data_IF_059353653683
#
_entry.id   IF_059353653683
#
_cell.length_a   1.000
_cell.length_b   1.000
_cell.length_c   1.000
_cell.angle_alpha   90.00
_cell.angle_beta   90.00
_cell.angle_gamma   90.00
#
_symmetry.space_group_name_H-M   'P 1'
#
loop_
_entity.id
_entity.type
_entity.pdbx_description
1 polymer ?
#
# COMPACT_ATOMS: atom_id res chain seq x y z
N UNK A 1 4.22 -52.68 -8.52
CA UNK A 1 4.33 -51.54 -10.03
C UNK A 1 3.47 -50.37 -9.83
N UNK A 2 3.93 -49.33 -9.45
CA UNK A 2 3.88 -48.10 -9.83
C UNK A 2 4.89 -46.90 -10.17
N UNK A 3 5.21 -46.66 -11.13
CA UNK A 3 6.14 -46.50 -11.62
C UNK A 3 5.84 -45.02 -12.42
N UNK A 4 4.45 -44.77 -11.94
CA UNK A 4 3.95 -43.40 -12.75
C UNK A 4 3.40 -42.65 -12.59
N UNK A 5 3.52 -41.99 -10.57
CA UNK A 5 3.17 -41.03 -10.04
C UNK A 5 4.64 -40.51 -9.12
N UNK A 6 5.80 -40.48 -9.28
CA UNK A 6 6.92 -39.77 -8.94
C UNK A 6 7.29 -38.48 -10.07
N UNK A 7 6.18 -38.00 -10.62
CA UNK A 7 5.73 -36.96 -11.99
C UNK A 7 6.28 -35.87 -10.78
N UNK A 8 7.45 -34.91 -11.10
CA UNK A 8 7.80 -33.32 -10.64
C UNK A 8 8.30 -33.62 -9.06
N UNK A 9 10.20 -34.19 -9.66
CA UNK A 9 10.80 -34.16 -8.47
C UNK A 9 10.71 -32.98 -7.36
N UNK A 10 11.27 -32.94 -6.85
CA UNK A 10 10.47 -32.02 -5.14
C UNK A 10 11.28 -30.49 -5.75
N UNK A 11 10.37 -29.42 -4.81
CA UNK A 11 11.14 -28.11 -5.05
C UNK A 11 12.43 -27.93 -5.39
N UNK A 12 13.41 -29.35 -4.86
CA UNK A 12 15.02 -29.41 -4.99
C UNK A 12 15.26 -29.66 -6.44
N UNK A 13 14.75 -30.28 -7.47
CA UNK A 13 14.92 -31.09 -8.22
C UNK A 13 15.05 -30.62 -10.16
N UNK A 14 14.45 -29.51 -9.60
CA UNK A 14 14.60 -28.82 -11.17
C UNK A 14 15.69 -28.63 -11.07
N UNK A 15 16.17 -28.61 -12.84
CA UNK A 15 17.86 -28.04 -12.92
C UNK A 15 17.93 -26.84 -13.29
N UNK A 16 17.24 -25.49 -12.31
CA UNK A 16 17.72 -24.38 -12.30
C UNK A 16 18.57 -24.39 -10.46
N UNK A 17 19.51 -23.25 -11.25
CA UNK A 17 20.26 -22.54 -9.75
C UNK A 17 19.15 -21.94 -8.92
N UNK A 18 18.52 -22.35 -7.41
CA UNK A 18 18.29 -21.70 -6.92
C UNK A 18 19.15 -20.38 -6.52
N UNK A 19 19.97 -20.11 -6.32
CA UNK A 19 20.91 -19.05 -6.08
C UNK A 19 20.29 -17.71 -7.36
N UNK A 20 20.37 -18.15 -8.82
CA UNK A 20 20.31 -17.51 -9.71
C UNK A 20 18.87 -17.05 -10.04
N UNK A 21 17.78 -18.41 -9.45
CA UNK A 21 16.61 -18.26 -9.58
C UNK A 21 16.07 -16.68 -8.51
N UNK A 22 16.78 -16.89 -7.37
CA UNK A 22 16.44 -15.76 -6.74
C UNK A 22 17.41 -14.24 -7.07
N UNK A 23 18.46 -14.35 -7.17
CA UNK A 23 18.82 -13.32 -7.69
C UNK A 23 17.87 -12.42 -8.99
N UNK A 24 17.62 -12.85 -9.97
CA UNK A 24 16.93 -12.98 -11.10
C UNK A 24 15.33 -12.28 -10.52
N UNK A 25 14.94 -13.48 -9.49
CA UNK A 25 13.63 -13.09 -9.52
C UNK A 25 13.63 -11.44 -8.33
N UNK A 26 14.38 -11.37 -7.40
CA UNK A 26 15.18 -10.03 -6.89
C UNK A 26 15.36 -9.00 -8.03
N UNK A 27 16.15 -8.99 -9.61
CA UNK A 27 16.23 -8.09 -10.21
C UNK A 27 14.61 -7.90 -10.99
N UNK A 28 14.02 -8.26 -11.08
CA UNK A 28 12.96 -8.56 -12.05
C UNK A 28 11.94 -7.47 -11.04
N UNK A 29 11.76 -7.99 -9.99
CA UNK A 29 11.03 -7.10 -8.98
C UNK A 29 11.24 -5.77 -8.78
N UNK A 30 12.63 -5.69 -8.47
CA UNK A 30 13.54 -4.06 -8.52
C UNK A 30 13.18 -3.24 -9.84
N UNK A 31 13.35 -3.66 -11.13
CA UNK A 31 13.07 -3.15 -12.30
C UNK A 31 11.33 -3.14 -12.45
N UNK A 32 10.68 -3.41 -12.21
CA UNK A 32 9.12 -3.29 -11.83
C UNK A 32 8.84 -2.68 -11.05
N UNK A 33 9.21 -2.40 -9.65
CA UNK A 33 9.16 -1.06 -8.94
C UNK A 33 9.69 0.40 -9.74
N UNK A 34 11.31 0.20 -10.22
CA UNK A 34 11.92 1.19 -10.53
C UNK A 34 10.63 1.91 -11.73
N UNK A 35 10.68 1.09 -12.95
CA UNK A 35 9.37 1.31 -14.06
C UNK A 35 8.19 1.69 -13.42
N UNK A 36 7.57 1.50 -12.28
CA UNK A 36 6.01 1.62 -11.44
C UNK A 36 6.71 3.13 -10.88
N UNK A 37 7.76 3.62 -10.30
CA UNK A 37 8.05 5.31 -9.51
C UNK A 37 8.53 6.02 -11.17
N UNK A 38 8.75 5.86 -11.90
CA UNK A 38 9.02 6.26 -12.89
C UNK A 38 7.73 6.81 -13.93
N UNK A 39 6.94 5.76 -14.42
CA UNK A 39 5.76 5.59 -15.02
C UNK A 39 4.80 6.25 -14.39
N UNK A 40 4.45 5.97 -12.95
CA UNK A 40 3.58 6.69 -12.29
C UNK A 40 3.56 7.37 -11.37
N UNK A 41 4.35 8.79 -11.70
CA UNK A 41 4.95 9.79 -11.07
C UNK A 41 3.85 10.96 -10.86
N UNK A 42 2.50 10.69 -11.42
CA UNK A 42 1.48 11.54 -11.05
C UNK A 42 0.29 10.80 -10.65
N UNK A 43 -0.42 11.27 -9.73
CA UNK A 43 -1.38 10.33 -9.49
C UNK A 43 -2.69 10.41 -10.22
N UNK A 44 -3.28 9.60 -10.85
CA UNK A 44 -4.07 10.22 -12.14
C UNK A 44 -5.90 10.16 -10.98
N UNK A 45 -6.01 9.74 -9.73
CA UNK A 45 -6.99 9.28 -8.78
C UNK A 45 -7.17 10.77 -8.51
N UNK A 46 -8.98 11.21 -9.04
CA UNK A 46 -8.77 12.69 -8.21
C UNK A 46 -9.42 11.75 -6.95
N UNK A 47 -8.93 12.67 -6.30
CA UNK A 47 -9.57 12.57 -4.33
C UNK A 47 -10.99 13.24 -4.09
N UNK A 48 -11.58 13.93 -5.31
CA UNK A 48 -12.82 14.55 -4.94
C UNK A 48 -13.90 14.08 -5.97
N UNK A 49 -13.58 13.32 -6.71
CA UNK A 49 -14.23 12.30 -7.52
C UNK A 49 -15.31 11.02 -7.04
N UNK A 50 -15.25 11.27 -5.43
CA UNK A 50 -16.06 9.90 -4.28
C UNK A 50 -17.59 10.87 -4.32
N UNK A 51 -18.95 10.19 -4.69
CA UNK A 51 -19.61 10.70 -3.88
C UNK A 51 -19.91 10.02 -2.18
N UNK A 52 -20.27 11.43 -1.60
CA UNK A 52 -20.45 10.79 -0.38
C UNK A 52 -21.91 9.65 -0.24
N UNK A 53 -21.32 8.42 0.36
CA UNK A 53 -22.18 7.45 0.96
C UNK A 53 -23.16 7.83 2.28
N UNK A 54 -24.56 8.25 1.97
CA UNK A 54 -25.58 8.66 3.25
C UNK A 54 -25.24 7.68 4.31
N UNK A 55 -25.09 6.30 4.82
CA UNK A 55 -25.07 5.16 5.17
C UNK A 55 -23.67 5.12 6.36
N UNK A 56 -22.77 6.10 5.63
CA UNK A 56 -21.60 5.82 6.35
C UNK A 56 -21.59 6.76 7.78
N UNK A 57 -22.22 7.03 8.18
CA UNK A 57 -22.46 7.95 9.70
C UNK A 57 -23.20 6.82 10.36
N UNK A 58 -23.72 6.27 9.75
CA UNK A 58 -24.29 4.64 10.93
C UNK A 58 -22.94 3.68 10.87
N UNK A 59 -22.29 3.58 10.24
CA UNK A 59 -20.80 2.70 9.78
C UNK A 59 -19.46 3.27 11.17
N UNK A 60 -19.46 4.69 10.82
CA UNK A 60 -18.98 5.48 11.65
C UNK A 60 -19.49 5.92 13.54
N UNK A 61 -20.31 4.87 14.03
CA UNK A 61 -20.51 5.13 14.99
C UNK A 61 -19.59 4.03 16.17
N UNK A 62 -19.57 5.12 17.52
CA UNK A 62 -18.81 4.37 18.13
C UNK A 62 -18.87 2.93 18.82
N UNK A 63 -20.12 2.02 18.47
CA UNK A 63 -20.08 1.06 18.55
C UNK A 63 -19.94 0.31 17.29
N UNK A 64 -20.15 0.42 16.10
CA UNK A 64 -19.91 -0.02 15.02
C UNK A 64 -17.84 0.03 15.25
N UNK A 65 -17.52 1.05 15.59
CA UNK A 65 -16.11 0.99 15.48
C UNK A 65 -15.19 0.11 16.21
N UNK A 66 -15.99 -0.05 17.48
CA UNK A 66 -15.34 -1.03 18.74
C UNK A 66 -15.46 -2.07 18.35
N UNK A 67 -16.69 -2.57 17.81
CA UNK A 67 -17.00 -3.94 17.39
C UNK A 67 -15.37 -4.24 16.05
N UNK A 68 -15.35 -3.19 15.53
CA UNK A 68 -14.47 -3.93 14.08
C UNK A 68 -13.10 -4.07 14.59
N UNK A 69 -13.03 -2.84 15.83
CA UNK A 69 -11.92 -3.01 16.55
C UNK A 69 -11.18 -4.49 17.10
N UNK A 70 -12.29 -5.14 17.79
CA UNK A 70 -12.41 -6.13 18.46
C UNK A 70 -12.33 -7.15 17.32
N UNK A 71 -13.40 -7.12 16.49
CA UNK A 71 -12.94 -8.28 15.08
C UNK A 71 -11.74 -8.26 14.67
N UNK A 72 -10.90 -7.14 14.63
CA UNK A 72 -9.23 -6.96 14.03
C UNK A 72 -8.29 -7.57 15.08
N UNK A 73 -8.44 -7.17 16.40
CA UNK A 73 -7.70 -7.64 17.18
C UNK A 73 -7.18 -8.70 17.51
N UNK A 74 -9.00 -9.35 17.95
CA UNK A 74 -8.50 -10.43 17.90
C UNK A 74 -8.14 -11.50 17.64
N UNK A 75 -8.21 -11.57 16.66
CA UNK A 75 -8.22 -12.98 15.47
C UNK A 75 -6.69 -12.75 15.02
N UNK A 76 -6.24 -11.03 14.90
CA UNK A 76 -4.26 -10.86 14.39
C UNK A 76 -3.65 -11.58 15.85
N UNK A 77 -4.20 -11.21 17.09
CA UNK A 77 -3.72 -11.59 18.76
C UNK A 77 -3.29 -13.03 18.68
N UNK A 78 -4.44 -13.74 18.16
CA UNK A 78 -5.02 -15.04 18.52
C UNK A 78 -3.78 -15.74 17.42
N UNK A 79 -3.20 -15.19 16.01
CA UNK A 79 -2.40 -15.50 15.67
C UNK A 79 -1.41 -15.36 15.61
N UNK A 80 -0.80 -13.87 16.31
CA UNK A 80 0.39 -13.98 16.59
C UNK A 80 0.74 -15.44 18.27
N UNK A 81 -0.32 -15.41 19.27
CA UNK A 81 0.02 -16.32 20.07
C UNK A 81 0.04 -17.45 19.47
N UNK A 82 -0.41 -18.20 18.45
CA UNK A 82 -0.55 -19.37 18.00
C UNK A 82 0.82 -19.77 17.22
N UNK A 83 1.77 -18.01 16.68
CA UNK A 83 2.60 -18.28 16.20
C UNK A 83 4.11 -18.57 16.57
N UNK A 84 4.00 -18.03 18.24
CA UNK A 84 4.91 -17.26 19.24
C UNK A 84 4.67 -19.31 20.59
N UNK A 85 3.46 -19.65 20.73
CA UNK A 85 3.05 -20.30 21.54
C UNK A 85 2.47 -21.92 20.78
N UNK A 86 2.87 -22.55 19.68
CA UNK A 86 1.75 -23.33 18.55
C UNK A 86 3.05 -24.27 18.61
N UNK A 87 2.97 -25.14 17.84
CA UNK A 87 3.82 -26.25 17.58
C UNK A 87 4.52 -25.92 16.41
N UNK A 88 6.25 -26.31 16.78
CA UNK A 88 6.88 -25.97 15.52
C UNK A 88 6.40 -26.23 14.20
N UNK A 89 5.82 -27.38 13.96
CA UNK A 89 5.50 -28.22 12.60
C UNK A 89 4.31 -27.06 12.03
N UNK A 90 4.74 -26.69 10.58
CA UNK A 90 4.17 -26.11 9.93
C UNK A 90 2.40 -26.64 9.33
N UNK A 91 2.52 -28.00 9.59
CA UNK A 91 1.30 -28.74 9.36
C UNK A 91 0.35 -28.68 10.62
N UNK A 92 1.10 -28.34 11.81
CA UNK A 92 0.22 -28.57 12.47
C UNK A 92 0.11 -27.29 13.35
N UNK A 93 0.28 -26.01 12.69
CA UNK A 93 0.54 -24.75 13.38
C UNK A 93 -0.92 -23.59 12.94
N UNK A 94 -1.63 -23.30 13.30
CA UNK A 94 -2.17 -22.52 12.24
C UNK A 94 -1.75 -21.27 12.03
N UNK A 95 -0.99 -20.55 12.13
CA UNK A 95 -0.44 -19.04 12.10
C UNK A 95 0.23 -19.34 10.95
N UNK A 96 0.43 -20.20 10.19
CA UNK A 96 0.63 -20.13 8.22
C UNK A 96 -0.30 -20.51 7.93
N UNK A 97 -1.30 -20.99 7.92
CA UNK A 97 -2.17 -21.29 7.01
C UNK A 97 -3.17 -20.25 7.06
N UNK A 98 -3.29 -19.54 8.02
CA UNK A 98 -3.58 -18.36 8.54
C UNK A 98 -3.64 -16.73 7.52
N UNK A 99 -2.25 -16.32 8.19
CA UNK A 99 -1.56 -15.64 7.05
C UNK A 99 -1.76 -15.69 5.82
N UNK A 100 -0.80 -17.31 5.68
CA UNK A 100 -0.95 -16.91 4.15
C UNK A 100 -1.56 -17.68 2.63
N UNK A 101 -2.92 -18.39 3.70
CA UNK A 101 -4.17 -18.82 2.87
C UNK A 101 -4.85 -17.80 3.50
N UNK A 102 -5.69 -17.72 4.43
CA UNK A 102 -6.81 -16.69 4.98
C UNK A 102 -7.02 -15.51 4.41
N UNK A 103 -6.06 -14.74 5.25
CA UNK A 103 -5.34 -13.58 5.08
C UNK A 103 -4.93 -13.41 3.77
N UNK A 104 -4.11 -14.02 3.08
CA UNK A 104 -3.62 -13.37 1.77
C UNK A 104 -4.41 -13.75 0.69
N UNK A 105 -5.20 -14.76 0.56
CA UNK A 105 -5.97 -15.18 -0.63
C UNK A 105 -7.14 -14.57 -0.09
N UNK A 106 -7.68 -14.46 0.84
CA UNK A 106 -9.12 -13.86 0.89
C UNK A 106 -9.35 -12.33 1.04
N UNK A 107 -8.24 -11.93 1.77
CA UNK A 107 -8.58 -10.54 2.32
C UNK A 107 -8.02 -9.78 0.51
N UNK A 108 -7.22 -10.15 0.04
CA UNK A 108 -6.86 -9.28 -1.41
C UNK A 108 -8.26 -9.79 -2.46
N UNK A 109 -8.96 -10.29 -2.61
CA UNK A 109 -10.19 -10.31 -3.72
C UNK A 109 -11.35 -9.63 -2.71
N UNK A 110 -11.46 -9.89 -1.51
CA UNK A 110 -12.47 -9.27 -0.81
C UNK A 110 -12.24 -7.78 -0.68
N UNK A 111 -10.49 -6.95 -0.85
CA UNK A 111 -10.71 -5.63 -1.12
C UNK A 111 -10.80 -5.53 -3.01
N UNK A 112 -10.59 -5.94 -3.20
CA UNK A 112 -10.69 -6.08 -4.48
C UNK A 112 -12.49 -5.78 -5.40
N UNK A 113 -13.37 -6.39 -4.78
CA UNK A 113 -14.54 -6.49 -4.71
C UNK A 113 -15.23 -5.60 -3.58
N UNK A 114 -14.73 -5.26 -2.85
CA UNK A 114 -15.71 -4.04 -1.88
C UNK A 114 -14.97 -2.85 -1.64
N UNK A 115 -13.55 -2.76 -1.87
CA UNK A 115 -13.03 -1.39 -1.88
C UNK A 115 -11.98 -1.76 -0.92
N UNK A 116 -11.51 -0.41 -0.24
CA UNK A 116 -10.40 -0.57 0.76
C UNK A 116 -10.47 -1.48 2.41
N UNK A 117 -10.98 -2.63 2.04
CA UNK A 117 -11.13 -3.34 3.52
C UNK A 117 -10.20 -3.30 4.36
N UNK A 118 -8.62 -3.38 3.67
CA UNK A 118 -7.50 -3.27 4.45
C UNK A 118 -7.52 -2.60 5.43
N UNK A 119 -8.13 -0.88 5.35
CA UNK A 119 -7.73 0.10 6.15
C UNK A 119 -8.75 -0.01 7.37
N UNK A 120 -9.65 -0.98 7.14
CA UNK A 120 -10.46 -1.60 8.38
C UNK A 120 -10.06 -2.33 9.25
N UNK A 121 -9.35 -3.51 8.81
CA UNK A 121 -9.01 -4.66 9.54
C UNK A 121 -7.33 -4.73 9.56
N UNK A 122 -7.12 -3.61 9.41
CA UNK A 122 -5.41 -3.30 9.10
C UNK A 122 -5.69 -3.13 11.07
N UNK A 123 -4.44 -4.17 11.71
CA UNK A 123 -4.62 -4.07 13.30
C UNK A 123 -3.28 -3.08 13.70
N UNK A 124 -2.48 -3.27 12.91
CA UNK A 124 -1.80 -1.77 13.42
C UNK A 124 -1.97 -0.03 13.43
N UNK A 125 -2.89 -0.28 12.30
CA UNK A 125 -3.96 0.90 12.60
C UNK A 125 -4.86 1.21 13.55
N UNK A 126 -5.14 0.08 13.94
CA UNK A 126 -6.40 -0.17 14.84
C UNK A 126 -5.43 -0.01 16.19
N UNK A 127 -4.59 -0.51 16.17
CA UNK A 127 -2.91 0.28 17.36
C UNK A 127 -2.97 1.28 17.82
N UNK A 128 -2.73 1.45 16.49
CA UNK A 128 -2.07 3.32 16.63
C UNK A 128 -3.26 4.06 17.08
N UNK A 129 -4.34 3.94 16.25
CA UNK A 129 -5.70 4.61 16.81
C UNK A 129 -6.37 4.71 17.81
N UNK A 130 -5.83 3.55 18.59
CA UNK A 130 -6.31 3.31 20.14
C UNK A 130 -5.31 4.30 20.75
N UNK A 131 -4.05 3.89 20.83
CA UNK A 131 -3.01 4.73 21.89
C UNK A 131 -3.16 6.15 21.21
N UNK A 132 -3.33 6.93 20.22
CA UNK A 132 -3.56 8.10 19.88
C UNK A 132 -5.20 8.90 20.09
N UNK A 133 -5.79 8.02 20.58
CA UNK A 133 -7.11 8.59 21.27
C UNK A 133 -7.53 8.89 22.66
N UNK A 134 -6.34 7.48 22.98
CA UNK A 134 -6.48 7.57 24.17
C UNK A 134 -5.68 9.29 25.10
N UNK A 135 -4.69 9.50 23.71
CA UNK A 135 -3.56 10.97 24.56
C UNK A 135 -4.09 11.98 23.93
N UNK A 136 -4.99 12.37 22.97
CA UNK A 136 -5.96 13.75 22.61
C UNK A 136 -7.31 13.83 22.43
N UNK A 137 -7.47 14.68 23.55
CA UNK A 137 -8.97 15.19 23.48
C UNK A 137 -9.04 16.20 22.18
N UNK A 138 -10.43 15.68 21.31
CA UNK A 138 -10.66 16.25 20.25
C UNK A 138 -10.78 17.78 20.70
N UNK A 139 -9.90 18.46 20.00
CA UNK A 139 -10.11 19.73 20.02
C UNK A 139 -11.19 20.09 18.80
N UNK A 140 -12.33 20.44 19.56
CA UNK A 140 -13.32 20.83 18.79
C UNK A 140 -12.96 22.15 17.87
N UNK A 141 -13.18 21.36 16.50
CA UNK A 141 -13.21 22.46 15.23
C UNK A 141 -13.80 23.58 15.62
N UNK A 142 -13.47 24.45 16.35
CA UNK A 142 -13.70 26.08 16.68
C UNK A 142 -13.98 26.08 14.90
N UNK A 143 -14.85 26.72 14.32
CA UNK A 143 -15.57 26.95 12.89
C UNK A 143 -15.17 28.10 12.88
N UNK A 144 -13.79 28.21 12.55
CA UNK A 144 -13.32 29.20 11.87
C UNK A 144 -14.02 30.13 11.21
N UNK A 145 -15.15 30.96 10.95
CA UNK A 145 -15.70 31.85 10.03
C UNK A 145 -15.12 32.34 9.12
N UNK A 146 -14.52 31.50 7.82
CA UNK A 146 -13.49 32.15 6.47
C UNK A 146 -14.53 32.97 6.56
N UNK A 147 -14.38 34.48 6.87
CA UNK A 147 -14.45 35.96 6.46
C UNK A 147 -13.41 36.67 6.61
N UNK A 148 -11.86 36.12 6.26
CA UNK A 148 -11.54 37.18 5.22
C UNK A 148 -10.68 36.83 4.31
N UNK A 149 -11.37 37.55 3.22
CA UNK A 149 -10.50 37.66 1.89
C UNK A 149 -9.84 38.40 1.45
N UNK A 150 -8.71 38.60 2.60
CA UNK A 150 -7.23 39.01 2.32
C UNK A 150 -6.16 38.21 1.50
N UNK A 151 -6.32 38.59 0.11
CA UNK A 151 -5.43 38.36 -0.64
C UNK A 151 -4.16 38.73 -0.08
N UNK A 152 -2.89 38.28 0.07
CA UNK A 152 -1.50 38.14 0.03
C UNK A 152 -0.85 37.49 -0.99
N UNK A 153 0.02 38.71 -1.70
CA UNK A 153 0.49 38.38 -2.66
C UNK A 153 1.97 37.41 -3.13
N UNK A 154 1.96 36.66 -3.79
CA UNK A 154 3.45 36.79 -4.55
C UNK A 154 4.82 35.84 -3.88
N UNK A 155 4.77 35.25 -2.66
CA UNK A 155 5.92 34.18 -2.37
C UNK A 155 6.94 33.78 -3.48
N UNK A 156 7.10 34.19 -4.55
CA UNK A 156 8.27 33.85 -5.35
C UNK A 156 9.15 32.85 -4.61
N UNK A 157 9.04 31.53 -4.60
CA UNK A 157 10.62 30.94 -4.30
C UNK A 157 11.15 30.48 -5.48
N UNK A 158 12.43 31.35 -5.48
CA UNK A 158 12.97 31.45 -6.85
C UNK A 158 14.24 30.43 -6.50
N UNK A 159 13.98 29.18 -6.58
CA UNK A 159 15.06 28.34 -6.24
C UNK A 159 16.12 28.81 -7.47
N UNK A 160 17.28 29.50 -6.85
CA UNK A 160 18.01 30.01 -7.90
C UNK A 160 19.58 29.06 -8.31
N UNK A 161 18.42 27.47 -8.48
CA UNK A 161 19.85 26.67 -9.03
C UNK A 161 20.56 27.10 -10.32
N UNK A 162 21.90 27.76 -9.66
CA UNK A 162 22.82 27.99 -10.71
C UNK A 162 23.59 27.57 -11.13
N UNK A 163 23.01 26.64 -12.55
CA UNK A 163 23.87 25.52 -13.46
C UNK A 163 24.56 26.17 -14.47
N UNK A 164 25.88 26.26 -14.23
CA UNK A 164 26.55 27.47 -15.40
C UNK A 164 26.69 26.23 -16.68
N UNK A 165 25.55 25.92 -17.55
CA UNK A 165 25.37 25.69 -18.88
C UNK A 165 25.79 26.43 -19.99
N UNK A 166 27.43 26.68 -20.13
CA UNK A 166 27.66 27.42 -21.45
C UNK A 166 27.21 26.81 -22.30
N UNK A 167 26.36 27.28 -23.30
CA UNK A 167 25.85 26.99 -24.27
C UNK A 167 27.07 27.91 -25.45
N UNK A 168 27.71 26.75 -26.21
CA UNK A 168 28.50 27.12 -27.07
C UNK A 168 27.44 27.49 -28.56
N UNK A 169 26.78 28.43 -28.99
CA UNK A 169 26.22 28.97 -29.63
C UNK A 169 27.09 28.73 -31.48
N UNK A 170 26.36 27.37 -32.11
CA UNK A 170 26.98 27.84 -33.81
C UNK A 170 25.97 28.06 -34.60
N UNK A 171 25.91 29.32 -34.59
CA UNK A 171 25.04 29.63 -36.36
C UNK A 171 24.35 28.71 -37.08
N UNK A 172 23.11 29.67 -37.43
CA UNK A 172 22.05 29.77 -38.95
C UNK A 172 22.34 28.93 -39.09
N UNK A 173 21.29 28.32 -39.50
CA UNK A 173 20.68 26.93 -40.80
C UNK A 173 19.45 26.07 -40.67
N UNK A 174 18.05 27.36 -40.87
CA UNK A 174 17.17 26.47 -41.76
C UNK A 174 16.93 25.29 -42.10
N UNK A 175 15.99 24.65 -41.08
CA UNK A 175 15.02 24.15 -41.82
C UNK A 175 13.74 23.59 -41.09
N UNK A 176 12.70 24.07 -41.63
CA UNK A 176 11.36 23.38 -41.39
C UNK A 176 11.12 22.32 -41.26
N UNK A 177 10.71 21.67 -40.09
CA UNK A 177 10.23 20.36 -40.06
C UNK A 177 8.39 20.02 -39.20
N UNK A 178 8.16 20.37 -39.97
CA UNK A 178 6.52 19.32 -39.30
C UNK A 178 6.45 18.11 -38.54
N UNK A 179 5.59 18.62 -37.97
CA UNK A 179 5.29 17.27 -36.86
C UNK A 179 4.09 16.40 -37.66
N UNK A 180 4.36 15.17 -38.23
CA UNK A 180 3.60 14.09 -38.41
C UNK A 180 4.56 13.65 -37.51
#
# INVERSE_FOLDING_TARGET
>A
MNFLAHGLGGRTDLPLNGVAAIIDGGIAVAISFAALAKLWSRPWLNPDAGRPLPFLHFVDSPGIRWVARILTLAPAALVVAVAFLGPPGTERNLAPWALYVTYWVGLAPISALFGPVWRIVNPLRTLHSCTFHCGFPRRATERSTVSDRRVLPQFQLKLRVRFPLKLRQPEDGVRDVEWW
#
